data_IF_900793743719
#
_entry.id   IF_900793743719
#
_cell.length_a   1.000
_cell.length_b   1.000
_cell.length_c   1.000
_cell.angle_alpha   90.00
_cell.angle_beta   90.00
_cell.angle_gamma   90.00
#
_symmetry.space_group_name_H-M   'P 1'
#
loop_
_entity.id
_entity.type
_entity.pdbx_description
1 polymer ?
#
# COMPACT_ATOMS: atom_id res chain seq x y z
N UNK A 1 39.97 -25.16 -17.06
CA UNK A 1 38.16 -25.78 -16.18
C UNK A 1 38.33 -24.85 -14.56
N UNK A 2 37.63 -24.22 -14.64
CA UNK A 2 37.34 -23.42 -13.41
C UNK A 2 36.15 -22.80 -12.94
N UNK A 3 35.35 -24.02 -12.28
CA UNK A 3 33.95 -23.85 -11.91
C UNK A 3 33.09 -22.68 -12.47
N UNK A 4 31.91 -22.66 -13.45
CA UNK A 4 30.83 -22.79 -13.67
C UNK A 4 29.83 -23.04 -13.08
N UNK A 5 30.05 -22.69 -11.57
CA UNK A 5 28.97 -23.36 -10.39
C UNK A 5 28.81 -22.40 -9.38
N UNK A 6 27.84 -22.10 -9.33
CA UNK A 6 26.44 -21.70 -8.15
C UNK A 6 26.76 -19.68 -7.79
N UNK A 7 26.21 -19.35 -9.03
CA UNK A 7 25.40 -18.32 -8.91
C UNK A 7 24.04 -18.32 -8.00
N UNK A 8 24.03 -19.65 -7.53
CA UNK A 8 22.70 -20.26 -7.36
C UNK A 8 22.26 -19.95 -5.67
N UNK A 9 22.31 -19.46 -4.64
CA UNK A 9 22.58 -19.87 -3.55
C UNK A 9 22.19 -18.20 -3.08
N UNK A 10 21.46 -17.60 -3.41
CA UNK A 10 20.50 -16.53 -2.65
C UNK A 10 19.33 -16.46 -3.15
N UNK A 11 18.58 -17.90 -1.84
CA UNK A 11 16.97 -17.84 -2.17
C UNK A 11 16.78 -16.83 -1.85
N UNK A 12 15.89 -16.78 -3.01
CA UNK A 12 14.54 -15.08 -3.20
C UNK A 12 14.28 -14.45 -1.65
N UNK A 13 14.84 -13.39 -0.78
CA UNK A 13 15.07 -12.55 0.34
C UNK A 13 13.45 -11.96 -0.53
N UNK A 14 12.45 -12.35 -0.86
CA UNK A 14 11.23 -11.48 -0.70
C UNK A 14 9.88 -12.05 0.75
N UNK A 15 10.62 -12.14 1.61
CA UNK A 15 9.76 -12.24 2.66
C UNK A 15 9.53 -10.97 3.22
N UNK A 16 7.81 -10.83 3.16
CA UNK A 16 7.06 -10.03 3.81
C UNK A 16 7.85 -9.02 4.66
N UNK A 17 7.88 -7.76 4.28
CA UNK A 17 8.64 -6.51 4.27
C UNK A 17 7.63 -5.73 5.62
N UNK A 18 7.94 -6.20 6.61
CA UNK A 18 7.04 -5.57 8.13
C UNK A 18 7.42 -4.03 8.24
N UNK A 19 6.48 -3.64 8.67
CA UNK A 19 7.17 -2.16 9.40
C UNK A 19 6.32 -2.12 10.79
N UNK A 20 6.85 -1.41 11.51
CA UNK A 20 6.49 -1.41 12.57
C UNK A 20 5.14 -0.59 12.80
N UNK A 21 4.24 -1.36 14.00
CA UNK A 21 2.82 -0.41 14.01
C UNK A 21 2.75 0.60 14.24
N UNK A 22 3.62 1.99 14.67
CA UNK A 22 3.50 3.44 15.20
C UNK A 22 4.00 3.75 14.00
N UNK A 23 4.65 3.23 12.68
CA UNK A 23 5.09 3.96 11.78
C UNK A 23 4.34 3.75 10.39
N UNK A 24 3.29 2.84 10.38
CA UNK A 24 2.54 2.24 9.61
C UNK A 24 1.34 3.46 9.54
N UNK A 25 1.04 3.85 8.37
CA UNK A 25 -0.06 4.87 7.92
C UNK A 25 -1.07 4.30 7.12
N UNK A 26 -1.21 3.17 6.54
CA UNK A 26 -2.44 3.06 6.15
C UNK A 26 -3.81 3.15 6.77
N UNK A 27 -4.82 3.58 7.05
CA UNK A 27 -5.88 3.52 7.40
C UNK A 27 -5.92 5.15 8.13
N UNK A 28 -7.54 5.61 8.28
CA UNK A 28 -8.22 7.16 8.62
C UNK A 28 -8.32 7.10 10.08
N UNK A 29 -8.29 5.61 11.10
CA UNK A 29 -8.71 5.81 12.62
C UNK A 29 -7.65 4.68 12.98
N UNK A 30 -8.03 4.63 14.63
CA UNK A 30 -7.40 3.64 15.01
C UNK A 30 -8.08 2.00 14.63
N UNK A 31 -9.29 1.72 14.39
CA UNK A 31 -10.10 0.77 13.89
C UNK A 31 -9.39 0.24 12.70
N UNK A 32 -9.68 1.26 11.29
CA UNK A 32 -8.89 1.16 9.89
C UNK A 32 -7.56 0.83 9.71
N UNK A 33 -6.85 1.34 10.73
CA UNK A 33 -5.56 1.42 11.14
C UNK A 33 -5.14 -0.02 11.33
N UNK A 34 -6.07 -0.53 12.74
CA UNK A 34 -5.54 -2.01 13.14
C UNK A 34 -5.91 -2.88 11.85
N UNK A 35 -7.06 -2.82 11.48
CA UNK A 35 -7.59 -3.88 10.19
C UNK A 35 -6.57 -3.57 8.69
N UNK A 36 -5.79 -2.76 8.44
CA UNK A 36 -5.07 -2.45 7.09
C UNK A 36 -3.81 -3.53 8.05
N UNK A 37 -3.34 -2.37 9.33
CA UNK A 37 -1.92 -3.53 9.48
C UNK A 37 -2.31 -4.85 9.75
N UNK A 38 -3.24 -5.69 10.12
CA UNK A 38 -3.34 -6.86 10.49
C UNK A 38 -3.81 -7.72 9.04
N UNK A 39 -4.42 -6.99 7.84
CA UNK A 39 -4.62 -7.61 7.15
C UNK A 39 -3.51 -7.59 5.71
N UNK A 40 -2.81 -6.92 5.70
CA UNK A 40 -1.56 -6.65 4.98
C UNK A 40 -0.75 -7.51 5.80
N UNK A 41 -0.43 -8.32 6.93
CA UNK A 41 1.02 -9.03 7.63
C UNK A 41 1.27 -9.92 6.66
N UNK A 42 1.16 -10.61 5.55
CA UNK A 42 1.78 -11.13 4.87
C UNK A 42 2.30 -10.49 3.31
N UNK A 43 2.26 -9.10 2.82
CA UNK A 43 2.37 -8.46 2.25
C UNK A 43 3.57 -7.77 2.51
N UNK A 44 4.12 -6.94 1.70
CA UNK A 44 5.22 -5.74 1.58
C UNK A 44 4.62 -4.59 2.66
N UNK A 45 4.17 -4.49 3.16
CA UNK A 45 4.13 -3.63 4.58
C UNK A 45 4.94 -1.80 4.28
N UNK A 46 6.52 -2.09 3.99
CA UNK A 46 6.85 -1.05 3.40
C UNK A 46 6.22 -0.49 2.29
N UNK A 47 6.46 -1.48 1.23
CA UNK A 47 5.58 -0.64 -0.09
C UNK A 47 4.17 -0.40 -0.10
N UNK A 48 2.97 -1.34 0.68
CA UNK A 48 1.81 -0.52 0.81
C UNK A 48 1.87 0.62 1.90
N UNK A 49 2.71 0.81 3.09
CA UNK A 49 2.92 2.00 3.70
C UNK A 49 3.23 3.74 3.03
N UNK A 50 4.49 2.78 1.92
CA UNK A 50 4.60 4.33 0.95
C UNK A 50 3.47 4.89 0.15
N UNK A 51 2.74 3.97 0.10
CA UNK A 51 1.58 4.17 -1.14
C UNK A 51 -0.05 4.89 -0.45
N UNK A 52 0.11 4.58 1.04
CA UNK A 52 -0.98 5.19 2.25
C UNK A 52 -0.19 6.75 2.55
N UNK A 53 0.99 6.81 2.70
CA UNK A 53 1.31 8.15 2.81
C UNK A 53 1.23 9.32 1.46
N UNK A 54 1.66 8.22 0.46
CA UNK A 54 1.58 9.52 -1.09
C UNK A 54 0.24 9.83 -1.01
N UNK A 55 -0.82 8.58 -1.05
CA UNK A 55 -1.82 9.19 -0.69
C UNK A 55 -2.93 10.11 0.13
N UNK A 56 -2.11 10.35 1.65
CA UNK A 56 -2.81 11.47 2.60
C UNK A 56 -2.29 12.36 2.24
N UNK A 57 -0.51 12.24 1.40
CA UNK A 57 -0.66 14.04 0.99
C UNK A 57 -1.05 14.38 -0.17
N UNK A 58 -1.44 13.72 -1.04
CA UNK A 58 -2.25 13.72 -1.93
C UNK A 58 -3.54 14.45 -1.26
N UNK A 59 -4.11 13.65 -0.63
CA UNK A 59 -5.66 14.37 0.11
C UNK A 59 -5.31 15.60 0.69
N UNK A 60 -4.05 15.27 1.94
CA UNK A 60 -4.00 16.89 2.38
C UNK A 60 -3.68 18.06 1.79
N UNK A 61 -3.09 17.50 0.18
CA UNK A 61 -2.43 18.99 -0.73
C UNK A 61 -4.19 19.98 -1.14
N UNK A 62 -5.47 18.97 -0.87
CA UNK A 62 -6.86 19.84 -1.13
C UNK A 62 -6.25 20.24 -3.11
N UNK A 63 -5.31 19.68 -3.68
CA UNK A 63 -5.05 19.91 -5.04
C UNK A 63 -6.03 18.95 -6.33
N UNK A 64 -6.34 18.35 -6.06
CA UNK A 64 -7.03 17.43 -6.67
C UNK A 64 -8.47 16.73 -6.12
N UNK A 65 -9.38 16.18 -7.08
CA UNK A 65 -10.12 15.07 -6.45
C UNK A 65 -9.89 14.03 -6.09
N UNK A 66 -11.11 13.35 -5.00
CA UNK A 66 -10.82 12.62 -4.59
C UNK A 66 -10.74 11.32 -5.79
N UNK A 67 -10.90 11.37 -6.61
CA UNK A 67 -10.42 9.98 -8.02
C UNK A 67 -9.53 10.26 -8.61
N UNK A 68 -8.76 11.10 -8.56
CA UNK A 68 -7.46 11.45 -9.09
C UNK A 68 -6.14 11.14 -8.14
N UNK A 69 -6.92 11.37 -6.99
CA UNK A 69 -5.93 10.77 -5.44
C UNK A 69 -5.70 8.78 -5.53
N UNK A 70 -7.21 8.83 -5.76
CA UNK A 70 -7.71 7.16 -5.55
C UNK A 70 -6.80 6.59 -6.98
N UNK A 71 -6.97 6.85 -7.57
CA UNK A 71 -6.60 6.37 -9.22
C UNK A 71 -4.94 6.25 -9.04
N UNK A 72 -4.24 7.32 -8.44
CA UNK A 72 -2.76 6.87 -8.20
C UNK A 72 -2.36 6.26 -7.09
N UNK A 73 -3.12 6.16 -6.10
CA UNK A 73 -3.04 4.96 -4.72
C UNK A 73 -3.06 3.68 -5.69
N UNK A 74 -3.97 3.38 -6.24
CA UNK A 74 -4.34 2.01 -6.96
C UNK A 74 -3.49 1.93 -7.54
N UNK A 75 -2.69 3.08 -9.17
CA UNK A 75 -1.83 2.78 -9.43
C UNK A 75 -0.48 2.05 -8.53
N UNK A 76 -0.22 2.79 -7.74
CA UNK A 76 1.02 2.72 -6.53
C UNK A 76 0.77 0.88 -5.94
N UNK A 77 -0.34 0.63 -5.36
CA UNK A 77 -0.62 -0.92 -5.18
C UNK A 77 -0.32 -1.69 -6.10
N UNK A 78 -1.00 -1.19 -7.20
CA UNK A 78 -0.52 -2.21 -8.49
C UNK A 78 0.70 -2.63 -9.08
N UNK A 79 1.59 -1.58 -9.11
CA UNK A 79 2.98 -2.12 -8.82
C UNK A 79 3.88 -2.98 -7.38
N UNK A 80 3.09 -2.94 -6.82
CA UNK A 80 4.11 -3.80 -5.53
C UNK A 80 4.34 -5.37 -5.95
N UNK A 81 5.59 -6.03 -6.16
CA UNK A 81 5.45 -7.21 -6.33
C UNK A 81 5.46 -7.88 -5.23
N UNK A 82 4.31 -8.75 -4.87
CA UNK A 82 4.04 -9.12 -3.73
C UNK A 82 3.58 -10.64 -4.22
N UNK A 83 2.88 -11.28 -2.95
CA UNK A 83 2.56 -12.90 -2.90
C UNK A 83 1.35 -12.86 -3.74
N UNK A 84 0.73 -13.92 -4.12
CA UNK A 84 -0.30 -13.90 -4.98
C UNK A 84 -1.86 -13.34 -4.02
N UNK A 85 -1.76 -14.07 -2.98
CA UNK A 85 -2.86 -13.20 -1.73
C UNK A 85 -3.12 -11.88 -2.29
N UNK A 86 -1.96 -10.89 -1.48
CA UNK A 86 -1.96 -9.81 -2.02
C UNK A 86 -1.94 -9.27 -2.80
N UNK A 87 -1.55 -9.88 -3.74
CA UNK A 87 -2.23 -9.15 -5.63
C UNK A 87 -3.46 -9.57 -5.82
N UNK A 88 -3.83 -10.34 -5.23
CA UNK A 88 -5.32 -10.27 -6.21
C UNK A 88 -6.49 -9.86 -5.06
N UNK A 89 -6.69 -9.80 -3.47
CA UNK A 89 -7.12 -9.67 -2.85
C UNK A 89 -7.17 -8.00 -2.00
N UNK A 90 -5.91 -8.43 -1.23
CA UNK A 90 -5.37 -7.21 -0.38
C UNK A 90 -5.39 -6.32 -1.13
N UNK A 91 -4.13 -5.67 -1.97
CA UNK A 91 -4.05 -4.86 -2.57
C UNK A 91 -5.44 -4.08 -3.36
N UNK A 92 -5.89 -5.11 -3.84
CA UNK A 92 -7.32 -4.43 -4.63
C UNK A 92 -8.55 -4.03 -3.60
N UNK A 93 -8.77 -5.01 -2.97
CA UNK A 93 -9.37 -4.29 -1.22
C UNK A 93 -9.18 -3.32 -1.05
N UNK A 94 -7.66 -2.62 -0.38
CA UNK A 94 -7.11 -1.16 -0.30
C UNK A 94 -8.00 0.22 -1.07
N UNK A 95 -7.43 -0.01 -2.52
CA UNK A 95 -7.98 0.56 -3.13
C UNK A 95 -9.38 0.74 -3.52
N UNK A 96 -10.33 -0.33 -3.43
CA UNK A 96 -12.16 0.16 -2.94
C UNK A 96 -12.09 0.35 -1.86
N UNK A 97 -11.47 0.45 -0.59
CA UNK A 97 -12.03 0.81 0.49
C UNK A 97 -11.77 2.86 0.32
N UNK A 98 -10.43 3.15 -0.23
CA UNK A 98 -10.30 4.74 -0.63
C UNK A 98 -11.68 5.09 -1.79
N UNK A 99 -11.63 4.35 -2.37
CA UNK A 99 -12.71 4.82 -3.69
C UNK A 99 -14.47 5.10 -2.89
N UNK A 100 -14.86 3.83 -2.10
CA UNK A 100 -15.90 3.96 -1.59
C UNK A 100 -16.42 4.92 0.16
N UNK A 101 -15.18 5.14 0.75
CA UNK A 101 -15.00 5.83 2.05
C UNK A 101 -14.40 7.18 2.18
N UNK A 102 -13.31 7.26 0.56
CA UNK A 102 -12.29 8.10 0.60
C UNK A 102 -13.74 9.73 0.37
N UNK A 103 -14.27 10.18 0.16
CA UNK A 103 -15.17 11.49 -0.08
C UNK A 103 -15.44 11.74 1.75
N UNK A 104 -15.57 11.24 2.22
CA UNK A 104 -15.24 11.45 3.95
C UNK A 104 -14.09 11.86 4.81
N UNK A 105 -13.02 12.24 4.10
CA UNK A 105 -11.03 12.31 4.43
C UNK A 105 -10.59 13.01 3.63
N UNK A 106 -11.08 13.21 2.21
CA UNK A 106 -10.94 14.01 1.03
C UNK A 106 -11.27 15.38 1.63
N UNK A 107 -10.13 16.74 1.43
CA UNK A 107 -10.93 17.89 1.29
C UNK A 107 -11.85 17.86 0.69
N UNK A 108 -12.72 19.07 0.67
CA UNK A 108 -13.84 19.76 0.24
C UNK A 108 -12.78 20.76 -1.41
N UNK A 109 -12.85 20.23 -2.16
CA UNK A 109 -12.34 20.99 -3.09
C UNK A 109 -12.59 23.04 -3.16
N UNK A 110 -11.52 23.40 -1.98
CA UNK A 110 -12.21 25.50 -2.66
C UNK A 110 -11.56 25.87 -3.49
N UNK A 111 -13.07 25.87 -4.28
CA UNK A 111 -13.48 26.34 -5.38
C UNK A 111 -13.12 28.01 -5.51
#
# INVERSE_FOLDING_TARGET
>A
MYRFIACLLLPLLIGAQLMPYNDYRCGSGEFSHALSYTSTWLCDQIAMNQCCMMHDACYAGCAFTQIECDDQFCMCLSSIVTNPLCQAIILPAHCNMVRLFGALFVCPMMG
#
